data_IF_525147523105
#
_entry.id   IF_525147523105
#
_cell.length_a   1.000
_cell.length_b   1.000
_cell.length_c   1.000
_cell.angle_alpha   90.00
_cell.angle_beta   90.00
_cell.angle_gamma   90.00
#
_symmetry.space_group_name_H-M   'P 1'
#
loop_
_entity.id
_entity.type
_entity.pdbx_description
1 polymer ?
#
# COMPACT_ATOMS: atom_id res chain seq x y z
N UNK A 1 -7.48 5.79 -1.39
CA UNK A 1 -6.82 5.79 -2.79
C UNK A 1 -8.23 5.51 -3.75
N UNK A 2 -9.01 4.35 -3.10
CA UNK A 2 -10.20 4.28 -4.13
C UNK A 2 -11.10 5.88 -3.71
N UNK A 3 -11.72 6.11 -2.78
CA UNK A 3 -12.20 7.16 -2.49
C UNK A 3 -11.57 8.56 -3.01
N UNK A 4 -10.31 8.71 -3.14
CA UNK A 4 -9.64 9.61 -3.95
C UNK A 4 -9.46 9.92 -5.54
N UNK A 5 -9.38 8.65 -6.26
CA UNK A 5 -10.04 8.01 -7.79
C UNK A 5 -8.96 7.77 -8.00
N UNK A 6 -7.83 7.35 -7.56
CA UNK A 6 -6.55 6.94 -8.08
C UNK A 6 -6.50 5.73 -8.45
N UNK A 7 -7.03 4.77 -7.77
CA UNK A 7 -6.74 3.67 -7.68
C UNK A 7 -5.97 2.87 -8.85
N UNK A 8 -6.93 3.26 -9.95
CA UNK A 8 -6.26 2.49 -10.97
C UNK A 8 -5.05 2.64 -11.78
N UNK A 9 -4.57 4.32 -11.53
CA UNK A 9 -3.28 4.61 -11.16
C UNK A 9 -2.00 4.16 -10.48
N UNK A 10 -2.48 4.25 -9.56
CA UNK A 10 -1.70 3.45 -8.73
C UNK A 10 -1.42 1.58 -8.96
N UNK A 11 -2.18 1.22 -9.51
CA UNK A 11 -2.50 -0.26 -9.56
C UNK A 11 -1.33 -0.44 -11.13
N UNK A 12 -1.55 0.33 -11.77
CA UNK A 12 -1.00 0.47 -13.41
C UNK A 12 0.94 0.77 -13.16
N UNK A 13 0.76 1.43 -11.81
CA UNK A 13 2.44 2.49 -11.41
C UNK A 13 3.21 0.75 -11.14
N UNK A 14 2.97 -0.67 -11.04
CA UNK A 14 3.56 -1.66 -10.80
C UNK A 14 3.96 -1.46 -9.63
N UNK A 15 3.90 -0.99 -8.73
CA UNK A 15 4.32 -1.52 -7.27
C UNK A 15 3.88 -2.60 -6.70
N UNK A 16 4.73 -2.85 -5.96
CA UNK A 16 4.20 -3.99 -5.41
C UNK A 16 3.54 -4.52 -4.22
N UNK A 17 2.75 -5.72 -4.52
CA UNK A 17 1.89 -5.63 -3.58
C UNK A 17 1.94 -6.07 -1.78
N UNK A 18 1.69 -5.31 -0.91
CA UNK A 18 2.19 -5.64 0.22
C UNK A 18 0.97 -6.42 1.22
N UNK A 19 1.42 -7.49 1.94
CA UNK A 19 0.39 -8.27 2.03
C UNK A 19 0.07 -8.21 3.60
N UNK A 20 1.54 -7.51 4.14
CA UNK A 20 1.47 -8.00 5.64
C UNK A 20 3.12 -7.59 6.11
N UNK A 21 3.18 -7.63 7.23
CA UNK A 21 4.82 -7.76 7.73
C UNK A 21 5.64 -9.00 7.91
N UNK A 22 6.87 -9.08 8.00
CA UNK A 22 7.55 -10.00 8.93
C UNK A 22 8.03 -9.04 10.03
N UNK A 23 7.95 -9.87 11.22
CA UNK A 23 9.09 -9.10 11.87
C UNK A 23 9.84 -9.92 13.30
N UNK A 24 11.28 -9.40 13.16
CA UNK A 24 11.98 -9.78 14.09
C UNK A 24 12.33 -9.07 15.20
N UNK A 25 11.52 -9.11 15.89
CA UNK A 25 11.34 -8.39 17.23
C UNK A 25 10.61 -8.57 18.75
N UNK A 26 11.12 -8.37 19.53
CA UNK A 26 10.96 -9.02 21.02
C UNK A 26 12.01 -9.90 21.72
N UNK A 27 11.24 -10.74 22.63
CA UNK A 27 12.33 -11.64 23.33
C UNK A 27 12.49 -12.67 22.78
N UNK A 28 11.72 -12.85 21.69
CA UNK A 28 11.89 -14.20 20.80
C UNK A 28 12.39 -14.18 19.69
N UNK A 29 13.88 -14.90 19.37
CA UNK A 29 14.51 -14.92 18.64
C UNK A 29 13.99 -15.40 17.01
N UNK A 30 12.86 -15.43 17.03
CA UNK A 30 12.45 -16.42 15.75
C UNK A 30 11.03 -15.19 15.22
N UNK A 31 11.60 -15.13 13.25
CA UNK A 31 10.61 -13.95 12.87
C UNK A 31 9.20 -14.36 13.10
N UNK A 32 8.01 -13.28 13.40
CA UNK A 32 6.75 -14.06 13.26
C UNK A 32 6.18 -12.62 11.90
N UNK A 33 4.89 -13.26 11.67
CA UNK A 33 4.58 -12.46 10.33
C UNK A 33 3.37 -12.27 10.82
N UNK A 34 2.57 -11.04 10.05
CA UNK A 34 1.04 -10.60 10.33
C UNK A 34 0.43 -10.44 8.64
N UNK A 35 -0.84 -10.49 8.67
CA UNK A 35 -1.58 -10.54 7.06
C UNK A 35 -2.64 -9.97 7.15
N UNK A 36 -2.49 -8.75 6.23
CA UNK A 36 -3.70 -7.69 6.43
C UNK A 36 -5.15 -8.26 5.73
N UNK A 37 -5.30 -9.18 5.59
CA UNK A 37 -6.47 -10.32 5.09
C UNK A 37 -7.03 -10.97 6.27
N UNK A 38 -5.79 -10.61 7.74
CA UNK A 38 -6.57 -11.83 8.90
C UNK A 38 -7.64 -10.53 9.36
N UNK A 39 -8.04 -8.59 9.07
CA UNK A 39 -8.45 -7.83 9.68
C UNK A 39 -9.26 -7.74 8.54
N UNK A 40 -8.68 -7.47 7.22
CA UNK A 40 -9.86 -6.80 6.53
C UNK A 40 -9.93 -7.47 4.81
N UNK A 41 -10.92 -7.96 4.73
CA UNK A 41 -11.26 -8.94 3.85
C UNK A 41 -11.45 -8.87 2.20
N UNK A 42 -11.70 -7.33 2.57
CA UNK A 42 -12.32 -6.51 1.36
C UNK A 42 -10.70 -5.93 0.62
N UNK A 43 -9.84 -5.31 1.40
CA UNK A 43 -8.52 -4.53 1.04
C UNK A 43 -7.62 -5.18 1.87
N UNK A 44 -7.46 -6.57 1.16
CA UNK A 44 -6.15 -7.81 1.70
C UNK A 44 -4.73 -6.88 1.55
N UNK A 45 -4.03 -6.27 1.09
CA UNK A 45 -2.86 -5.84 0.89
C UNK A 45 -3.02 -4.05 1.05
N UNK A 46 -2.01 -3.80 0.79
CA UNK A 46 -1.42 -2.37 0.84
C UNK A 46 -0.36 -2.50 -1.08
N UNK A 47 0.18 -1.41 -0.99
CA UNK A 47 1.81 -1.07 -2.03
C UNK A 47 2.73 -0.50 -1.73
N UNK A 48 3.84 -0.97 -2.09
CA UNK A 48 5.24 -0.40 -1.71
C UNK A 48 5.54 0.39 -3.14
N UNK A 49 5.47 1.75 -2.35
CA UNK A 49 5.69 2.61 -3.51
C UNK A 49 7.10 3.32 -3.52
N UNK A 50 7.61 3.51 -5.21
CA UNK A 50 8.39 4.73 -5.27
C UNK A 50 7.91 6.03 -4.98
N UNK A 51 8.71 6.75 -3.92
CA UNK A 51 7.88 7.73 -3.49
C UNK A 51 7.78 9.08 -4.69
N UNK A 52 8.24 9.34 -5.15
CA UNK A 52 8.54 10.34 -6.37
C UNK A 52 7.44 9.96 -7.24
N UNK A 53 7.31 8.20 -8.09
CA UNK A 53 5.77 8.17 -9.34
C UNK A 53 4.41 8.61 -8.26
N UNK A 54 4.78 7.89 -7.07
CA UNK A 54 3.22 8.02 -5.92
C UNK A 54 2.97 9.60 -5.69
N UNK A 55 3.68 10.15 -5.29
CA UNK A 55 3.33 11.42 -5.00
C UNK A 55 3.09 12.85 -6.21
N UNK A 56 4.08 12.67 -7.31
CA UNK A 56 3.42 12.84 -8.56
C UNK A 56 1.74 12.24 -8.90
N UNK A 57 1.18 11.05 -8.67
CA UNK A 57 -0.13 10.69 -8.74
C UNK A 57 -1.09 11.37 -8.05
N UNK A 58 -0.59 11.65 -6.99
CA UNK A 58 -1.48 12.75 -5.69
C UNK A 58 -1.63 13.77 -5.99
N UNK A 59 -0.41 14.79 -6.48
CA UNK A 59 -0.51 15.96 -6.86
C UNK A 59 -1.28 16.27 -8.54
N UNK A 60 -1.04 15.63 -9.73
CA UNK A 60 -1.65 15.64 -10.54
C UNK A 60 -3.57 15.09 -10.09
N UNK A 61 -3.70 14.35 -9.78
CA UNK A 61 -5.38 14.50 -9.13
C UNK A 61 -5.26 15.29 -8.30
N UNK A 62 -4.73 16.27 -7.50
CA UNK A 62 -5.47 16.94 -6.58
C UNK A 62 -5.42 18.64 -7.51
N UNK A 63 -4.52 18.79 -8.58
CA UNK A 63 -4.87 19.64 -10.14
C UNK A 63 -6.10 19.26 -10.38
N UNK A 64 -6.68 18.25 -10.99
CA UNK A 64 -7.68 17.98 -11.76
C UNK A 64 -9.15 18.04 -11.06
N UNK A 65 -9.13 18.19 -9.72
CA UNK A 65 -10.51 18.56 -8.83
C UNK A 65 -10.36 19.78 -8.09
N UNK A 66 -9.39 20.63 -8.27
CA UNK A 66 -9.44 22.29 -7.92
C UNK A 66 -9.84 23.11 -9.35
#
# INVERSE_FOLDING_TARGET
MKELGVITEVEQSGFLPKYGATMLWGSQPHPWSWYFSETNHQYPHAFQVWRPTFDNILLENSGKKG
#
